data_IF_973017513160
#
_entry.id   IF_973017513160
#
_cell.length_a   1.000
_cell.length_b   1.000
_cell.length_c   1.000
_cell.angle_alpha   90.00
_cell.angle_beta   90.00
_cell.angle_gamma   90.00
#
_symmetry.space_group_name_H-M   'P 1'
#
loop_
_entity.id
_entity.type
_entity.pdbx_description
1 polymer ?
#
# COMPACT_ATOMS: atom_id res chain seq x y z
N UNK A 1 -13.96 11.01 -14.20
CA UNK A 1 -12.97 9.79 -13.71
C UNK A 1 -13.22 8.28 -13.46
N UNK A 2 -12.63 7.52 -13.91
CA UNK A 2 -12.79 5.69 -13.56
C UNK A 2 -12.23 5.79 -12.41
N UNK A 3 -13.14 5.54 -11.55
CA UNK A 3 -13.03 5.31 -10.25
C UNK A 3 -13.12 3.47 -10.56
N UNK A 4 -11.83 3.32 -9.90
CA UNK A 4 -11.30 1.56 -10.06
C UNK A 4 -12.34 0.40 -9.24
N UNK A 5 -12.16 -0.38 -10.16
CA UNK A 5 -13.51 -1.58 -9.85
C UNK A 5 -12.64 -2.35 -8.67
N UNK A 6 -13.39 -2.92 -7.06
CA UNK A 6 -13.23 -3.74 -6.63
C UNK A 6 -12.36 -5.11 -7.12
N UNK A 7 -11.72 -5.40 -5.95
CA UNK A 7 -11.00 -6.77 -6.89
C UNK A 7 -12.06 -7.84 -6.75
N UNK A 8 -12.59 -8.23 -8.14
CA UNK A 8 -12.64 -9.70 -7.82
C UNK A 8 -11.71 -10.87 -7.29
N UNK A 9 -12.25 -11.29 -6.11
CA UNK A 9 -11.37 -12.20 -5.62
C UNK A 9 -11.45 -13.47 -6.29
N UNK A 10 -10.65 -14.11 -6.98
CA UNK A 10 -10.11 -15.36 -7.47
C UNK A 10 -9.32 -16.09 -6.10
N UNK A 11 -9.88 -16.70 -5.83
CA UNK A 11 -8.84 -17.80 -5.14
C UNK A 11 -7.54 -18.47 -5.62
N UNK A 12 -6.34 -17.55 -5.23
CA UNK A 12 -5.07 -18.29 -5.77
C UNK A 12 -4.39 -19.42 -5.41
N UNK A 13 -4.80 -20.16 -4.67
CA UNK A 13 -4.14 -20.84 -3.93
C UNK A 13 -3.18 -20.85 -4.03
N UNK A 14 -1.56 -20.58 -3.30
CA UNK A 14 -0.49 -20.04 -3.53
C UNK A 14 0.44 -21.40 -2.79
N UNK A 15 0.92 -22.19 -3.04
CA UNK A 15 1.54 -23.22 -2.07
C UNK A 15 2.49 -22.79 -1.25
N UNK A 16 2.23 -22.63 -0.35
CA UNK A 16 3.42 -21.87 0.92
C UNK A 16 4.65 -23.07 1.18
N UNK A 17 6.06 -21.94 1.20
CA UNK A 17 7.03 -22.50 1.35
C UNK A 17 7.40 -21.30 2.73
N UNK A 18 7.42 -22.12 3.75
CA UNK A 18 8.04 -21.62 4.99
C UNK A 18 9.02 -21.84 5.13
N UNK A 19 10.28 -21.95 3.59
CA UNK A 19 11.59 -21.78 4.28
C UNK A 19 11.03 -20.30 4.21
N UNK A 20 11.70 -19.79 5.15
CA UNK A 20 12.62 -18.51 5.67
C UNK A 20 13.60 -18.39 4.65
N UNK A 21 13.94 -18.09 3.64
CA UNK A 21 15.17 -18.11 3.24
C UNK A 21 16.02 -16.84 3.75
N UNK A 22 17.21 -17.44 4.40
CA UNK A 22 18.00 -16.55 5.31
C UNK A 22 18.68 -15.94 4.15
N UNK A 23 18.71 -14.58 4.71
CA UNK A 23 19.43 -13.81 3.87
C UNK A 23 21.05 -14.39 3.60
N UNK A 24 21.44 -15.72 4.09
CA UNK A 24 22.48 -16.04 4.90
C UNK A 24 22.44 -17.87 4.93
N UNK A 25 22.98 -18.67 5.48
CA UNK A 25 23.38 -19.49 5.15
C UNK A 25 22.14 -20.50 5.97
N UNK A 26 21.55 -21.54 5.23
CA UNK A 26 20.25 -22.31 5.74
C UNK A 26 21.35 -23.43 6.51
N UNK A 27 20.43 -23.69 7.48
CA UNK A 27 20.98 -24.99 8.31
C UNK A 27 19.76 -26.02 8.11
N UNK A 28 20.30 -26.96 8.43
CA UNK A 28 19.62 -28.07 7.72
C UNK A 28 18.11 -29.06 8.36
N UNK A 29 17.98 -28.70 9.83
CA UNK A 29 17.27 -29.11 10.56
C UNK A 29 15.99 -28.40 10.97
N UNK A 30 15.60 -28.07 10.54
CA UNK A 30 13.83 -27.41 10.74
C UNK A 30 13.02 -28.28 10.07
N UNK A 31 12.07 -29.56 10.48
CA UNK A 31 10.99 -30.35 10.43
C UNK A 31 10.13 -29.40 9.72
N UNK A 32 9.65 -29.23 8.50
CA UNK A 32 8.83 -27.76 7.94
C UNK A 32 7.44 -28.60 8.30
N UNK A 33 6.62 -27.58 9.26
CA UNK A 33 5.04 -27.94 8.84
C UNK A 33 4.61 -27.10 7.82
N UNK A 34 3.86 -27.85 6.77
CA UNK A 34 3.42 -27.35 5.44
C UNK A 34 2.27 -26.82 6.17
N UNK A 35 2.25 -25.67 5.99
CA UNK A 35 0.52 -24.97 6.29
C UNK A 35 0.58 -23.39 4.98
N UNK A 36 -0.41 -24.11 4.23
CA UNK A 36 -0.97 -23.38 3.35
C UNK A 36 -1.16 -21.42 3.57
N UNK A 37 -0.17 -21.38 2.27
CA UNK A 37 -0.50 -19.43 2.91
C UNK A 37 -1.44 -19.05 1.42
N UNK A 38 -2.55 -18.57 1.57
CA UNK A 38 -3.63 -17.87 0.67
C UNK A 38 -3.16 -16.20 0.79
N UNK A 39 -2.54 -16.05 -0.51
CA UNK A 39 -2.19 -14.68 -0.26
C UNK A 39 -3.29 -13.38 -0.60
N UNK A 40 -4.58 -13.97 -1.06
CA UNK A 40 -5.85 -13.53 -0.89
C UNK A 40 -6.44 -13.02 0.29
N UNK A 41 -5.81 -14.41 1.17
CA UNK A 41 -6.32 -14.10 2.26
C UNK A 41 -5.82 -13.09 3.51
N UNK A 42 -4.53 -13.16 3.35
CA UNK A 42 -2.60 -12.63 3.69
C UNK A 42 -3.34 -10.96 3.22
N UNK A 43 -3.44 -10.63 2.28
CA UNK A 43 -3.46 -9.48 1.65
C UNK A 43 -4.64 -8.60 1.31
N UNK A 44 -5.73 -9.25 1.07
CA UNK A 44 -7.00 -8.67 0.89
C UNK A 44 -7.83 -9.21 2.25
N UNK A 45 -7.83 -8.70 3.02
CA UNK A 45 -8.68 -8.84 4.59
C UNK A 45 -10.14 -8.53 4.65
N UNK A 46 -10.74 -7.75 3.69
CA UNK A 46 -11.99 -7.15 3.12
C UNK A 46 -11.81 -6.53 1.84
N UNK A 47 -12.37 -8.46 1.37
CA UNK A 47 -12.25 -8.13 -0.36
C UNK A 47 -13.25 -7.30 -1.29
N UNK A 48 -14.54 -7.07 -0.36
CA UNK A 48 -15.64 -5.87 -0.99
C UNK A 48 -14.89 -4.54 -0.67
N UNK A 49 -13.77 -4.20 -0.14
CA UNK A 49 -13.52 -3.31 0.11
C UNK A 49 -12.26 -2.62 -0.14
N UNK A 50 -11.35 -3.41 -0.95
CA UNK A 50 -9.68 -3.87 -1.18
C UNK A 50 -9.45 -3.83 -2.87
N UNK A 51 -8.85 -2.63 -3.32
CA UNK A 51 -8.26 -2.17 -4.53
C UNK A 51 -6.97 -2.19 -4.78
N UNK A 52 -6.71 -3.23 -6.36
CA UNK A 52 -5.18 -2.48 -6.49
C UNK A 52 -5.28 -1.73 -7.49
N UNK A 53 -4.38 -0.84 -7.07
CA UNK A 53 -3.75 0.45 -8.18
C UNK A 53 -2.07 0.19 -8.19
N UNK A 54 -1.70 1.07 -9.75
CA UNK A 54 -0.54 0.98 -9.83
C UNK A 54 0.14 2.21 -9.68
N UNK A 55 1.15 2.17 -8.50
CA UNK A 55 1.80 3.13 -8.11
C UNK A 55 2.33 4.02 -9.63
N UNK A 56 2.43 5.25 -9.35
CA UNK A 56 3.76 6.15 -10.89
C UNK A 56 3.93 7.11 -9.87
N UNK A 57 5.60 7.03 -9.93
CA UNK A 57 6.09 8.13 -9.54
C UNK A 57 7.43 7.99 -8.36
N UNK A 58 8.06 8.99 -7.89
CA UNK A 58 8.67 8.59 -6.61
C UNK A 58 8.47 9.46 -5.56
N UNK A 59 7.65 9.79 -5.44
CA UNK A 59 7.33 10.28 -4.05
C UNK A 59 7.70 9.26 -2.57
N UNK A 60 7.24 8.39 -2.81
CA UNK A 60 7.57 7.79 -1.49
C UNK A 60 8.03 6.66 -1.20
N UNK A 61 9.18 6.54 -2.29
CA UNK A 61 10.51 5.67 -2.07
C UNK A 61 11.61 5.40 -1.21
N UNK A 62 11.76 6.16 0.07
CA UNK A 62 11.62 5.82 1.43
C UNK A 62 10.84 5.37 2.42
N UNK A 63 9.46 5.10 2.08
CA UNK A 63 8.09 4.18 2.47
C UNK A 63 8.73 2.84 1.79
N UNK A 64 9.01 2.49 1.02
CA UNK A 64 9.55 1.22 0.01
C UNK A 64 8.39 1.39 -1.07
N UNK A 65 7.81 2.30 -1.44
CA UNK A 65 6.79 2.42 -2.76
C UNK A 65 7.85 3.14 -3.51
N UNK A 66 8.26 2.11 -4.72
CA UNK A 66 8.31 3.05 -5.89
C UNK A 66 7.60 2.67 -7.14
N UNK A 67 7.82 3.33 -8.18
CA UNK A 67 6.98 3.59 -9.50
C UNK A 67 7.38 2.03 -10.01
N UNK A 68 5.76 1.43 -10.25
CA UNK A 68 5.66 0.40 -11.01
C UNK A 68 4.77 -0.70 -9.92
N UNK A 69 5.10 -0.22 -8.66
CA UNK A 69 4.22 -0.96 -7.86
C UNK A 69 3.04 -1.63 -7.91
N UNK A 70 2.84 -2.62 -7.41
CA UNK A 70 1.17 -2.74 -7.11
C UNK A 70 0.31 -2.73 -5.67
N UNK A 71 -0.12 -1.14 -5.42
CA UNK A 71 -0.36 -0.72 -4.29
C UNK A 71 -1.81 -1.62 -4.16
N UNK A 72 -1.74 -1.91 -2.77
CA UNK A 72 -3.50 -2.95 -2.26
C UNK A 72 -4.00 -1.61 -1.20
N UNK A 73 -4.96 -1.53 -1.53
CA UNK A 73 -5.67 0.34 -0.71
C UNK A 73 -6.89 -0.86 0.18
N UNK A 74 -7.36 -0.89 0.86
CA UNK A 74 -8.39 -1.19 2.05
C UNK A 74 -9.24 0.38 2.04
N UNK A 75 -10.46 0.36 1.66
CA UNK A 75 -10.97 1.61 1.77
C UNK A 75 -12.11 1.25 3.22
N UNK A 76 -12.33 0.35 3.78
CA UNK A 76 -12.82 -0.27 4.80
C UNK A 76 -12.34 0.61 6.06
N UNK A 77 -10.87 0.74 6.29
CA UNK A 77 -10.33 1.32 6.91
C UNK A 77 -10.22 2.93 7.11
N UNK A 78 -10.66 3.31 8.69
CA UNK A 78 -9.36 4.40 8.50
C UNK A 78 -8.44 5.06 8.75
N UNK A 79 -8.18 6.39 8.21
CA UNK A 79 -7.00 6.13 7.87
C UNK A 79 -6.31 7.26 9.60
N UNK A 80 -5.22 6.67 10.08
CA UNK A 80 -4.40 7.01 11.26
C UNK A 80 -3.53 8.28 11.05
N UNK A 81 -2.48 8.69 11.80
CA UNK A 81 -1.39 9.35 11.79
C UNK A 81 -0.49 8.31 11.61
N UNK A 82 0.56 8.56 10.72
CA UNK A 82 1.62 8.25 9.56
C UNK A 82 1.50 7.18 8.65
N UNK A 83 0.10 6.73 8.76
CA UNK A 83 -0.39 5.85 7.46
C UNK A 83 0.39 6.80 6.26
N UNK A 84 0.12 5.29 5.02
CA UNK A 84 0.02 5.83 3.82
C UNK A 84 -1.38 5.49 3.39
N UNK A 85 -1.40 6.65 2.79
CA UNK A 85 -2.88 6.89 1.88
C UNK A 85 -3.23 7.08 0.45
N UNK A 86 -4.00 6.26 -0.06
CA UNK A 86 -4.25 7.30 -1.23
C UNK A 86 -5.56 8.78 -1.20
N UNK A 87 -5.09 9.49 -1.71
CA UNK A 87 -5.83 10.77 -0.83
C UNK A 87 -6.96 11.01 -3.09
N UNK A 88 -7.45 11.53 -3.10
CA UNK A 88 -8.16 12.53 -3.44
C UNK A 88 -7.56 14.18 -3.86
N UNK A 89 -6.84 14.81 -4.55
CA UNK A 89 -6.35 16.12 -4.23
C UNK A 89 -6.90 16.22 -5.43
N UNK A 90 -7.65 18.18 -5.59
CA UNK A 90 -8.35 18.55 -6.40
C UNK A 90 -8.69 17.61 -7.91
N UNK A 91 -9.20 16.57 -7.60
CA UNK A 91 -9.93 15.39 -8.36
C UNK A 91 -8.63 14.44 -9.27
N UNK A 92 -7.42 14.47 -8.58
CA UNK A 92 -6.73 13.57 -8.69
C UNK A 92 -6.32 13.00 -7.61
N UNK A 93 -5.67 11.49 -7.58
CA UNK A 93 -5.26 10.25 -6.99
C UNK A 93 -3.89 10.46 -6.72
N UNK A 94 -3.39 10.82 -5.18
CA UNK A 94 -1.98 11.06 -5.11
C UNK A 94 -1.83 9.82 -3.60
N UNK A 95 -0.72 9.26 -3.88
CA UNK A 95 0.02 8.71 -2.82
C UNK A 95 0.63 9.38 -2.04
N UNK A 96 0.53 9.26 -0.77
CA UNK A 96 1.11 10.48 0.45
C UNK A 96 1.37 9.72 1.86
N UNK A 97 1.90 9.94 2.59
CA UNK A 97 1.95 9.80 4.14
C UNK A 97 1.00 10.62 4.84
N UNK A 98 0.05 10.51 5.63
CA UNK A 98 -0.76 11.17 6.55
C UNK A 98 0.03 11.67 8.14
N UNK A 99 0.14 12.84 7.97
CA UNK A 99 0.29 13.42 9.16
C UNK A 99 -0.74 14.32 9.73
N UNK A 100 -1.24 13.81 10.67
CA UNK A 100 -1.81 14.92 11.38
C UNK A 100 -1.22 15.09 13.10
N UNK A 101 -1.21 16.71 12.72
CA UNK A 101 -1.09 17.67 14.06
C UNK A 101 -1.92 18.18 14.38
N UNK A 102 -2.67 17.94 15.89
CA UNK A 102 -3.70 18.65 16.26
C UNK A 102 -4.94 18.77 15.07
N UNK A 103 -5.32 20.11 15.06
CA UNK A 103 -6.42 20.28 13.91
C UNK A 103 -5.92 20.17 12.50
N UNK A 104 -4.39 20.32 12.26
CA UNK A 104 -3.68 20.46 10.89
C UNK A 104 -3.71 18.79 10.23
N UNK A 105 -3.74 19.09 9.05
CA UNK A 105 -3.77 17.46 8.04
C UNK A 105 -2.52 18.33 7.09
N UNK A 106 -1.88 17.29 6.84
CA UNK A 106 -0.40 17.20 6.05
C UNK A 106 -0.59 15.87 4.98
N UNK A 107 0.20 16.23 3.64
CA UNK A 107 0.13 15.13 2.99
C UNK A 107 1.87 15.55 2.89
N UNK A 108 2.24 14.10 3.12
CA UNK A 108 3.72 14.36 3.13
C UNK A 108 4.04 13.52 2.02
N UNK A 109 4.79 14.10 1.09
CA UNK A 109 6.22 12.82 0.64
C UNK A 109 7.13 11.76 1.38
N UNK A 110 7.65 10.54 1.15
CA UNK A 110 8.29 10.05 1.83
C UNK A 110 9.82 10.14 0.71
N UNK A 111 10.42 10.90 0.64
CA UNK A 111 11.06 10.66 -0.75
C UNK A 111 12.50 11.68 -0.42
N UNK A 112 13.50 11.51 -0.82
CA UNK A 112 14.81 12.64 -0.67
C UNK A 112 14.41 13.86 -1.67
N UNK A 113 13.92 13.42 -2.84
CA UNK A 113 13.85 14.73 -4.02
C UNK A 113 13.28 15.92 -3.51
N UNK A 114 13.63 16.56 -3.89
CA UNK A 114 13.20 18.56 -3.09
C UNK A 114 12.20 18.64 -4.53
N UNK A 115 11.60 17.79 -5.57
CA UNK A 115 10.69 18.38 -6.10
C UNK A 115 9.46 17.64 -5.43
N UNK A 116 9.46 17.16 -4.67
CA UNK A 116 8.26 16.23 -3.91
C UNK A 116 8.36 17.60 -2.36
N UNK A 117 6.78 18.25 -2.04
CA UNK A 117 7.09 19.50 -1.14
C UNK A 117 5.80 18.73 -0.19
N UNK A 118 5.54 18.86 1.12
CA UNK A 118 4.40 18.68 1.79
C UNK A 118 3.35 19.53 1.69
N UNK A 119 2.18 18.86 1.55
CA UNK A 119 1.13 19.99 0.85
C UNK A 119 -0.19 19.66 2.43
N UNK A 120 -0.52 21.17 2.94
CA UNK A 120 -1.43 21.17 3.80
C UNK A 120 -2.80 21.58 3.18
N UNK A 121 -3.47 20.26 3.87
CA UNK A 121 -5.11 19.79 3.71
C UNK A 121 -5.68 19.96 4.42
N UNK A 122 -5.65 20.54 5.26
CA UNK A 122 -6.44 20.94 6.20
C UNK A 122 -7.50 22.18 5.74
N UNK A 123 -8.37 21.87 6.05
CA UNK A 123 -9.85 22.28 5.35
C UNK A 123 -10.32 22.35 3.88
N UNK A 124 -9.70 21.66 3.43
CA UNK A 124 -9.57 21.96 1.71
C UNK A 124 -10.94 20.91 1.45
N UNK A 125 -11.94 21.59 0.34
CA UNK A 125 -13.01 21.32 -0.01
C UNK A 125 -12.85 20.08 -0.65
N UNK A 126 -11.48 19.92 -1.83
CA UNK A 126 -11.23 19.28 -2.58
C UNK A 126 -10.52 18.17 -1.94
N UNK A 127 -10.01 17.84 -1.14
CA UNK A 127 -9.52 16.65 0.08
C UNK A 127 -10.37 15.38 -0.11
N UNK A 128 -10.29 14.53 0.11
CA UNK A 128 -10.67 13.06 0.33
C UNK A 128 -9.60 12.17 0.29
N UNK A 129 -9.70 11.35 1.55
CA UNK A 129 -9.13 10.28 1.72
C UNK A 129 -9.62 8.93 1.20
N UNK A 130 -9.36 8.76 0.03
CA UNK A 130 -9.82 7.21 -1.01
C UNK A 130 -9.92 6.06 0.01
N UNK A 131 -8.33 5.77 0.99
CA UNK A 131 -8.32 4.75 1.34
C UNK A 131 -6.53 4.21 1.78
N UNK A 132 -6.62 3.55 2.58
CA UNK A 132 -5.17 3.32 3.24
C UNK A 132 -4.36 2.61 2.35
N UNK A 133 -3.55 2.56 2.20
CA UNK A 133 -2.51 1.35 1.68
C UNK A 133 -2.21 0.44 2.51
N UNK A 134 -2.49 -0.79 2.64
CA UNK A 134 -1.86 -1.19 3.65
C UNK A 134 -0.95 -2.88 3.09
N UNK A 135 -0.38 -2.70 1.71
CA UNK A 135 1.14 -3.08 1.16
C UNK A 135 1.17 -2.97 -0.17
N UNK A 136 2.64 -3.39 -0.43
CA UNK A 136 2.96 -3.23 -1.95
C UNK A 136 3.63 -4.42 -2.04
N UNK A 137 3.46 -4.17 -3.65
CA UNK A 137 4.02 -5.51 -4.02
C UNK A 137 4.16 -5.63 -5.35
N UNK A 138 6.29 -5.89 -5.57
CA UNK A 138 7.29 -5.23 -6.59
C UNK A 138 7.60 -6.74 -7.23
N UNK A 139 7.22 -6.89 -8.48
CA UNK A 139 7.77 -8.15 -9.00
C UNK A 139 9.27 -7.63 -9.68
N UNK A 140 10.01 -8.34 -9.22
CA UNK A 140 11.36 -8.42 -9.89
C UNK A 140 11.96 -8.92 -10.79
N UNK A 141 11.24 -10.02 -11.82
CA UNK A 141 10.72 -10.60 -13.10
C UNK A 141 9.37 -11.39 -13.11
N UNK A 142 9.31 -10.64 -14.47
CA UNK A 142 7.97 -11.44 -15.19
C UNK A 142 8.64 -12.71 -16.16
#
# INVERSE_FOLDING_TARGET
MQVPEPIVMRTCPVVSVEAVVPAGFPSPAADYVEGRIDLAEVLVPHPSATFTLRVSGHSMVRAGIHDGDLAIVDRSLTARHDDVIVAVLDGELTCKRLLKRGARVWLVPDSDDTAYRPVEVTDRPEFEIWGVITSTIRLHRR
#
